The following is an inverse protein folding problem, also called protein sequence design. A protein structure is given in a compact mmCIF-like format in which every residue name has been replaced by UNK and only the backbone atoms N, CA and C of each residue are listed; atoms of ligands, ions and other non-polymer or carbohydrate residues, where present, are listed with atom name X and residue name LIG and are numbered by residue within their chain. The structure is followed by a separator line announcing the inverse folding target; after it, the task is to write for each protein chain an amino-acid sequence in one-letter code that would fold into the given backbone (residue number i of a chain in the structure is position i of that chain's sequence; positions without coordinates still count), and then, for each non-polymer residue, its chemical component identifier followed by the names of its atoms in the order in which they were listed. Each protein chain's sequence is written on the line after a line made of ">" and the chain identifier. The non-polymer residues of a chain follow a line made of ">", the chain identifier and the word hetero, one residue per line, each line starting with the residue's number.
data_IF_403774606954
#
_entry.id   IF_403774606954
#
_cell.length_a   1.000
_cell.length_b   1.000
_cell.length_c   1.000
_cell.angle_alpha   90.00
_cell.angle_beta   90.00
_cell.angle_gamma   90.00
#
_symmetry.space_group_name_H-M   'P 1'
#
loop_
_entity.id
_entity.type
_entity.pdbx_description
1 polymer ?
#
# COMPACT_ATOMS: atom_id res chain seq x y z
N UNK A 1 -0.66 24.35 3.33
CA UNK A 1 -1.81 24.09 2.88
C UNK A 1 -2.52 23.30 3.50
N UNK A 2 -4.18 22.74 2.98
CA UNK A 2 -4.58 21.61 3.66
C UNK A 2 -4.17 20.49 2.62
N UNK A 3 -4.61 19.12 2.81
CA UNK A 3 -4.19 18.11 2.02
C UNK A 3 -4.81 18.13 0.59
N UNK A 4 -5.72 18.10 0.15
CA UNK A 4 -6.28 18.19 -1.49
C UNK A 4 -5.38 19.35 -2.32
N UNK A 5 -5.03 20.88 -1.36
CA UNK A 5 -3.91 21.41 -1.68
C UNK A 5 -2.63 21.24 -2.02
N UNK A 6 -2.27 20.30 -1.48
CA UNK A 6 -1.11 19.66 -1.15
C UNK A 6 -0.93 18.59 -2.14
N UNK A 7 -1.77 17.96 -2.71
CA UNK A 7 -1.53 17.15 -3.76
C UNK A 7 -1.18 17.37 -5.31
N UNK A 8 -2.01 18.89 -5.50
CA UNK A 8 -1.91 20.01 -6.52
C UNK A 8 -0.38 20.28 -6.26
N UNK A 9 0.05 21.06 -5.35
CA UNK A 9 0.73 22.17 -5.38
C UNK A 9 2.54 21.47 -4.72
N UNK A 10 2.12 20.08 -3.60
CA UNK A 10 3.45 20.37 -3.09
C UNK A 10 4.73 20.00 -4.16
N UNK A 11 5.41 21.02 -3.60
CA UNK A 11 7.13 20.32 -4.66
C UNK A 11 6.80 20.22 -6.14
N UNK A 12 5.89 20.41 -6.01
CA UNK A 12 5.83 20.43 -7.67
C UNK A 12 5.46 22.20 -8.63
N UNK A 13 6.41 22.62 -8.78
CA UNK A 13 6.58 23.90 -8.78
C UNK A 13 6.62 24.24 -10.79
N UNK A 14 6.38 25.41 -11.69
CA UNK A 14 6.23 25.43 -12.73
C UNK A 14 7.94 25.09 -13.50
N UNK A 15 8.22 24.58 -14.34
CA UNK A 15 9.00 24.04 -14.91
C UNK A 15 9.88 25.60 -14.98
N UNK A 16 11.42 25.93 -14.62
CA UNK A 16 12.20 27.11 -14.91
C UNK A 16 12.57 27.77 -15.48
N UNK A 17 12.57 26.08 -16.91
CA UNK A 17 12.78 26.64 -18.38
C UNK A 17 11.32 27.37 -19.08
N UNK A 18 10.86 26.78 -19.10
CA UNK A 18 9.89 26.94 -20.16
C UNK A 18 8.59 27.63 -19.52
N UNK A 19 8.20 27.84 -18.25
CA UNK A 19 7.10 28.26 -17.11
C UNK A 19 6.13 26.97 -17.72
N UNK A 20 6.70 25.87 -17.92
CA UNK A 20 5.45 24.72 -18.11
C UNK A 20 4.91 24.75 -16.70
N UNK A 21 3.71 24.79 -16.79
CA UNK A 21 3.00 24.48 -15.26
C UNK A 21 2.67 22.69 -14.83
N UNK A 22 3.02 21.80 -15.60
CA UNK A 22 3.26 20.25 -15.65
C UNK A 22 4.37 20.19 -15.81
N UNK A 23 4.67 19.08 -14.92
CA UNK A 23 6.38 18.33 -14.95
C UNK A 23 7.13 17.96 -16.40
N UNK A 24 7.71 18.23 -16.62
CA UNK A 24 8.63 18.03 -17.95
C UNK A 24 8.79 16.69 -17.50
N UNK A 25 8.54 15.60 -18.82
CA UNK A 25 9.32 13.79 -18.53
C UNK A 25 10.77 13.99 -19.29
N UNK A 26 11.94 14.19 -18.38
CA UNK A 26 13.12 13.55 -18.65
C UNK A 26 13.54 12.17 -19.08
N UNK A 27 13.07 11.72 -20.31
CA UNK A 27 13.80 10.24 -20.79
C UNK A 27 15.23 10.84 -21.13
N UNK A 28 16.17 10.83 -20.20
CA UNK A 28 17.69 10.83 -20.32
C UNK A 28 18.50 9.89 -19.06
N UNK A 29 19.40 8.90 -19.65
CA UNK A 29 19.42 7.97 -18.92
C UNK A 29 21.14 8.62 -18.40
N UNK A 30 21.28 10.00 -19.19
CA UNK A 30 22.88 10.20 -19.04
C UNK A 30 22.84 11.98 -18.91
N UNK A 31 23.76 12.27 -18.34
CA UNK A 31 23.70 13.51 -18.10
C UNK A 31 24.94 14.62 -18.66
N UNK A 32 25.34 15.26 -19.29
CA UNK A 32 26.47 15.87 -19.82
C UNK A 32 27.28 16.92 -18.78
N UNK A 33 28.20 16.70 -17.90
CA UNK A 33 29.20 17.18 -17.13
C UNK A 33 29.97 18.52 -17.47
N UNK A 34 30.37 19.48 -16.65
CA UNK A 34 31.37 20.49 -17.28
C UNK A 34 32.61 20.01 -17.22
N UNK A 35 33.29 19.21 -16.19
CA UNK A 35 34.44 18.18 -16.06
C UNK A 35 33.93 17.02 -14.81
N UNK A 36 35.03 16.53 -14.89
CA UNK A 36 34.73 15.30 -13.92
C UNK A 36 34.76 16.51 -12.26
N UNK A 37 33.36 15.75 -11.59
CA UNK A 37 32.77 15.98 -10.47
C UNK A 37 32.06 17.74 -10.56
N UNK A 38 32.00 17.89 -11.86
CA UNK A 38 31.46 19.47 -12.35
C UNK A 38 29.97 19.22 -12.93
N UNK A 39 28.72 19.20 -12.51
CA UNK A 39 27.46 18.60 -13.16
C UNK A 39 26.54 19.84 -12.54
N UNK A 40 25.86 19.94 -13.56
CA UNK A 40 24.36 20.48 -12.77
C UNK A 40 23.64 19.82 -12.28
N UNK A 41 23.50 18.95 -11.00
CA UNK A 41 23.00 18.38 -10.22
C UNK A 41 22.16 16.79 -10.61
N UNK A 42 22.62 16.78 -11.75
CA UNK A 42 22.14 15.14 -11.99
C UNK A 42 23.60 14.72 -13.32
N UNK A 43 23.44 13.16 -13.31
CA UNK A 43 25.27 12.35 -13.60
C UNK A 43 24.48 11.36 -14.66
N UNK A 44 23.48 10.40 -13.59
CA UNK A 44 22.95 9.71 -14.17
C UNK A 44 21.66 9.31 -14.02
N UNK A 45 20.03 8.76 -14.92
CA UNK A 45 19.22 8.88 -14.21
C UNK A 45 19.07 7.64 -12.96
N UNK A 46 19.32 6.75 -12.79
CA UNK A 46 19.43 5.93 -11.69
C UNK A 46 20.02 6.28 -10.43
N UNK A 47 20.80 7.38 -10.32
CA UNK A 47 21.00 8.03 -9.13
C UNK A 47 20.79 9.26 -8.94
N UNK A 48 19.84 9.63 -9.88
CA UNK A 48 18.83 10.99 -9.78
C UNK A 48 18.30 11.65 -11.35
N UNK A 49 17.19 11.78 -11.58
CA UNK A 49 16.67 12.29 -12.44
C UNK A 49 15.72 13.50 -12.27
N UNK A 50 15.15 14.32 -13.17
CA UNK A 50 13.96 15.57 -12.49
C UNK A 50 13.21 15.23 -12.36
N UNK A 51 12.45 14.17 -13.25
CA UNK A 51 11.25 13.97 -13.28
C UNK A 51 10.57 12.76 -11.49
N UNK A 52 11.45 12.13 -11.85
CA UNK A 52 11.85 11.38 -10.46
C UNK A 52 11.69 12.36 -9.24
N UNK A 53 12.32 13.17 -9.51
CA UNK A 53 12.80 13.82 -8.41
C UNK A 53 11.55 14.45 -7.38
N UNK A 54 10.83 15.37 -8.37
CA UNK A 54 9.53 15.74 -8.03
C UNK A 54 8.79 15.08 -7.61
N UNK A 55 8.32 13.58 -8.35
CA UNK A 55 7.26 12.67 -7.61
C UNK A 55 8.27 12.18 -5.97
N UNK A 56 9.05 12.08 -6.40
CA UNK A 56 9.95 11.42 -4.88
C UNK A 56 9.80 12.70 -3.76
N UNK A 57 9.67 14.11 -4.24
CA UNK A 57 9.49 15.35 -3.69
C UNK A 57 8.26 15.70 -2.99
N UNK A 58 6.67 15.31 -3.46
CA UNK A 58 5.52 14.98 -3.63
C UNK A 58 5.02 14.05 -2.42
N UNK A 59 5.45 12.93 -3.07
CA UNK A 59 5.17 12.07 -2.19
C UNK A 59 5.55 11.85 -0.44
N UNK A 60 7.05 12.22 -0.58
CA UNK A 60 7.46 12.88 0.78
C UNK A 60 6.71 14.15 1.35
N UNK A 61 6.58 14.93 0.83
CA UNK A 61 5.33 15.99 1.58
C UNK A 61 4.08 15.42 1.93
N UNK A 62 3.94 14.76 1.07
CA UNK A 62 1.71 13.75 0.95
C UNK A 62 1.95 12.75 2.98
N UNK A 63 3.25 12.15 2.49
CA UNK A 63 3.33 11.55 3.85
C UNK A 63 3.52 12.41 5.47
N UNK A 64 3.82 13.33 5.38
CA UNK A 64 4.42 14.39 6.11
C UNK A 64 6.03 13.97 6.36
N UNK A 65 6.72 13.61 5.27
CA UNK A 65 7.97 13.12 5.85
C UNK A 65 9.25 13.78 5.65
N UNK A 66 10.50 13.47 5.97
CA UNK A 66 11.46 14.21 5.35
C UNK A 66 12.04 14.21 3.81
N UNK A 67 11.49 13.38 3.22
CA UNK A 67 11.68 12.97 1.94
C UNK A 67 11.21 11.45 1.61
N UNK A 68 11.22 11.19 0.18
CA UNK A 68 10.93 10.00 -0.08
C UNK A 68 11.77 9.99 -1.49
N UNK A 69 12.01 8.05 -1.49
CA UNK A 69 12.11 7.76 -2.93
C UNK A 69 11.12 6.89 -3.64
N UNK A 70 11.81 6.55 -4.96
CA UNK A 70 10.73 6.42 -5.87
C UNK A 70 11.21 4.41 -6.39
N UNK A 71 10.50 3.79 -6.67
CA UNK A 71 11.18 2.28 -6.80
C UNK A 71 9.95 2.17 -8.17
N UNK A 72 11.09 0.79 -8.90
CA UNK A 72 9.30 0.26 -10.00
C UNK A 72 8.81 -0.39 -9.90
N UNK A 73 9.20 -1.30 -8.75
CA UNK A 73 7.62 -2.09 -8.06
C UNK A 73 7.73 -1.57 -6.40
N UNK A 74 6.51 -1.94 -5.65
CA UNK A 74 6.06 -2.01 -4.25
C UNK A 74 7.27 -2.85 -3.73
N UNK A 75 7.10 -4.06 -4.77
CA UNK A 75 8.49 -5.04 -4.01
C UNK A 75 9.42 -5.20 -4.17
N UNK A 76 10.10 -3.87 -5.25
CA UNK A 76 11.26 -3.44 -5.35
C UNK A 76 11.56 -2.45 -4.77
N UNK A 77 10.84 -1.39 -3.77
CA UNK A 77 10.67 -0.58 -2.79
C UNK A 77 10.98 -1.33 -1.50
N UNK A 78 9.90 -2.64 -1.50
CA UNK A 78 10.40 -3.65 -0.03
C UNK A 78 11.42 -4.00 -0.27
N UNK A 79 12.38 -4.81 -0.83
CA UNK A 79 13.74 -5.81 -1.33
C UNK A 79 14.49 -4.76 -0.94
N UNK A 80 14.38 -3.19 -1.48
CA UNK A 80 15.56 -2.25 -0.79
C UNK A 80 15.16 -1.98 0.42
N UNK A 81 14.65 -1.84 1.33
CA UNK A 81 14.46 -1.99 2.28
C UNK A 81 14.63 -2.94 3.84
N UNK A 82 14.96 -4.08 2.52
CA UNK A 82 14.94 -5.38 3.39
C UNK A 82 17.02 -5.58 3.18
N UNK A 83 17.36 -4.66 1.94
CA UNK A 83 18.80 -4.72 1.77
C UNK A 83 19.52 -3.89 2.89
N UNK A 84 18.68 -2.69 3.72
CA UNK A 84 19.50 -2.54 5.17
C UNK A 84 19.83 -3.39 5.80
N UNK A 85 19.62 -4.19 6.33
CA UNK A 85 19.40 -5.67 7.29
C UNK A 85 20.46 -6.41 6.75
N UNK A 86 21.32 -6.71 7.64
CA UNK A 86 22.38 -8.14 7.67
C UNK A 86 21.37 -9.20 7.73
N UNK A 87 22.32 -10.13 7.37
CA UNK A 87 22.24 -11.53 8.08
C UNK A 87 21.86 -11.72 9.40
N UNK A 88 20.72 -12.57 9.42
CA UNK A 88 20.18 -12.67 10.67
C UNK A 88 19.54 -11.66 11.62
N UNK A 89 19.17 -10.46 10.52
CA UNK A 89 18.58 -9.83 11.47
C UNK A 89 17.25 -10.35 11.92
N UNK A 90 16.29 -9.58 12.35
CA UNK A 90 15.05 -9.95 12.84
C UNK A 90 13.61 -9.14 12.62
N UNK A 91 13.06 -9.73 11.45
CA UNK A 91 11.52 -8.52 11.30
C UNK A 91 10.44 -9.31 12.44
N UNK A 92 9.40 -8.49 12.91
CA UNK A 92 8.34 -8.75 13.67
C UNK A 92 7.37 -8.13 12.70
N UNK A 93 6.59 -8.82 12.01
CA UNK A 93 5.42 -8.65 11.16
C UNK A 93 4.04 -9.43 11.51
N UNK A 94 2.85 -8.43 10.95
CA UNK A 94 1.75 -8.90 11.00
C UNK A 94 1.52 -10.06 9.96
N UNK A 95 0.66 -10.59 10.81
CA UNK A 95 0.54 -12.36 9.92
C UNK A 95 -0.15 -12.27 8.61
N UNK A 96 -1.41 -11.07 8.96
CA UNK A 96 -2.70 -10.80 7.54
C UNK A 96 -1.69 -9.96 6.38
N UNK A 97 -0.79 -10.19 5.45
CA UNK A 97 -0.44 -9.26 4.67
C UNK A 97 0.13 -9.74 3.37
N UNK A 98 0.49 -9.05 2.48
CA UNK A 98 0.32 -9.09 1.09
C UNK A 98 0.50 -10.40 0.45
N UNK A 99 0.73 -11.46 -0.24
CA UNK A 99 1.47 -12.43 -0.59
C UNK A 99 2.33 -12.53 -0.97
N UNK A 100 2.88 -11.69 -1.90
CA UNK A 100 3.93 -11.13 -2.37
C UNK A 100 4.88 -10.98 -1.60
N UNK A 101 4.38 -10.56 -0.56
CA UNK A 101 5.41 -9.32 0.86
C UNK A 101 6.00 -10.83 1.54
N UNK A 102 4.78 -11.23 2.19
CA UNK A 102 5.20 -12.76 2.63
C UNK A 102 6.02 -14.22 1.62
N UNK A 103 5.94 -13.97 0.21
CA UNK A 103 6.71 -14.16 -0.52
C UNK A 103 8.45 -14.33 -0.46
N UNK A 104 8.32 -12.58 -0.34
CA UNK A 104 9.68 -12.01 -0.49
C UNK A 104 10.67 -11.98 1.17
N UNK A 105 9.79 -11.56 2.10
CA UNK A 105 10.33 -12.72 3.52
C UNK A 105 10.89 -13.71 3.65
N UNK A 106 9.65 -15.04 2.99
CA UNK A 106 9.91 -16.14 3.19
C UNK A 106 11.89 -16.42 1.54
N UNK A 107 11.47 -15.75 0.80
CA UNK A 107 12.92 -15.66 0.04
C UNK A 107 13.86 -15.50 1.03
N UNK A 108 14.03 -14.20 1.72
CA UNK A 108 15.03 -13.92 2.28
C UNK A 108 15.29 -14.36 3.84
N UNK A 109 14.15 -15.02 4.09
CA UNK A 109 14.58 -15.81 5.40
C UNK A 109 15.66 -17.57 4.84
N UNK A 110 15.17 -17.76 3.98
CA UNK A 110 16.14 -18.96 3.10
C UNK A 110 17.33 -18.39 2.91
N UNK A 111 17.30 -17.53 1.99
CA UNK A 111 18.48 -17.23 1.25
C UNK A 111 19.68 -16.21 1.59
N UNK A 112 18.90 -15.76 2.67
CA UNK A 112 20.03 -14.51 3.53
C UNK A 112 19.95 -14.96 4.67
N UNK A 113 19.20 -15.84 5.47
CA UNK A 113 19.35 -15.66 6.89
C UNK A 113 18.19 -14.77 7.60
N UNK A 114 17.49 -14.26 6.67
CA UNK A 114 16.41 -13.05 7.47
C UNK A 114 15.24 -14.03 8.64
N UNK A 115 15.20 -13.90 9.99
CA UNK A 115 14.83 -14.21 11.03
C UNK A 115 12.80 -13.43 10.59
N UNK A 116 12.08 -13.90 10.25
CA UNK A 116 10.49 -13.03 10.33
C UNK A 116 9.65 -13.98 11.42
N UNK A 117 8.89 -13.26 12.30
CA UNK A 117 7.98 -13.55 13.08
C UNK A 117 6.71 -12.89 12.74
N UNK A 118 5.75 -13.71 12.01
CA UNK A 118 4.31 -13.18 12.03
C UNK A 118 3.54 -13.61 12.86
N UNK A 119 2.74 -12.12 13.75
CA UNK A 119 2.09 -12.29 14.80
C UNK A 119 0.82 -11.36 14.74
N UNK A 120 -0.41 -11.51 14.94
CA UNK A 120 -1.74 -11.19 15.18
C UNK A 120 -1.14 -9.73 15.88
N UNK A 121 -1.07 -8.51 15.13
CA UNK A 121 -1.04 -6.95 15.95
C UNK A 121 -1.86 -6.19 15.72
N UNK A 122 -3.23 -6.70 15.89
CA UNK A 122 -4.44 -6.50 16.19
C UNK A 122 -4.82 -6.28 17.67
N UNK A 123 -4.06 -7.24 18.52
CA UNK A 123 -3.85 -7.40 19.70
C UNK A 123 -2.18 -6.60 20.53
N UNK A 124 -2.19 -5.65 20.90
CA UNK A 124 -0.99 -4.81 21.14
C UNK A 124 0.02 -5.48 22.02
N UNK A 125 -0.59 -6.76 22.79
CA UNK A 125 -0.17 -7.36 23.79
C UNK A 125 0.85 -8.66 23.10
N UNK A 126 0.46 -9.00 21.83
CA UNK A 126 1.31 -9.70 20.97
C UNK A 126 2.40 -9.33 20.70
N UNK A 127 2.39 -8.18 19.84
CA UNK A 127 3.20 -6.85 19.95
C UNK A 127 4.56 -7.09 20.99
N UNK A 128 3.77 -6.79 22.15
CA UNK A 128 4.29 -6.45 23.49
C UNK A 128 5.65 -7.55 23.55
N UNK A 129 5.18 -8.98 23.73
CA UNK A 129 6.17 -10.08 23.84
C UNK A 129 6.59 -10.52 22.91
N UNK A 130 6.52 -10.21 21.25
CA UNK A 130 7.39 -10.42 20.42
C UNK A 130 8.63 -9.37 20.27
N UNK A 131 8.62 -8.35 21.44
CA UNK A 131 9.56 -7.59 21.82
C UNK A 131 10.09 -7.60 22.66
N UNK A 132 9.86 -8.18 23.50
CA UNK A 132 10.84 -8.57 24.95
C UNK A 132 12.38 -9.27 24.16
N UNK A 133 12.29 -10.14 23.17
CA UNK A 133 13.21 -10.21 22.46
C UNK A 133 13.57 -9.25 21.34
N UNK A 134 14.93 -8.55 21.31
CA UNK A 134 15.02 -7.42 19.82
C UNK A 134 14.31 -8.01 18.65
N UNK A 135 13.91 -6.70 18.01
CA UNK A 135 13.61 -7.28 16.89
C UNK A 135 14.16 -5.63 16.10
N UNK A 136 15.08 -5.93 15.11
CA UNK A 136 15.64 -4.60 14.20
C UNK A 136 14.33 -3.61 13.24
N UNK A 137 13.43 -4.44 12.76
CA UNK A 137 12.44 -3.93 12.15
C UNK A 137 10.71 -4.44 12.75
N UNK A 138 9.72 -3.66 13.17
CA UNK A 138 8.84 -4.08 13.11
C UNK A 138 7.86 -3.68 11.50
N UNK A 139 7.06 -4.34 10.53
CA UNK A 139 6.65 -4.01 9.52
C UNK A 139 5.42 -4.93 9.69
N UNK A 140 4.48 -3.53 9.43
CA UNK A 140 3.10 -3.58 9.28
C UNK A 140 2.65 -3.66 8.21
N UNK A 141 1.43 -3.75 7.61
CA UNK A 141 0.31 -3.35 6.24
C UNK A 141 -0.97 -3.02 7.80
N UNK A 142 -1.47 -1.65 7.23
CA UNK A 142 -2.17 -1.30 8.03
C UNK A 142 -3.08 -0.35 7.19
N UNK A 143 -4.49 -0.55 6.58
CA UNK A 143 -5.03 -2.04 6.53
C UNK A 143 -4.71 -3.30 5.94
N UNK A 144 -4.82 -4.24 6.65
CA UNK A 144 -4.16 -5.22 5.92
C UNK A 144 -4.99 -5.76 4.61
N UNK A 145 -4.15 -6.72 3.82
CA UNK A 145 -4.32 -7.72 2.77
C UNK A 145 -4.60 -8.64 3.04
N UNK A 146 -5.73 -9.86 2.98
CA UNK A 146 -6.86 -8.93 2.65
C UNK A 146 -8.06 -8.87 3.51
N UNK A 147 -7.72 -8.65 4.63
CA UNK A 147 -9.24 -9.11 5.59
C UNK A 147 -9.05 -7.85 6.57
N UNK A 148 -8.46 -6.60 5.97
CA UNK A 148 -8.67 -5.16 6.40
C UNK A 148 -8.35 -4.83 8.07
N UNK A 149 -7.37 -5.92 8.51
CA UNK A 149 -7.43 -5.84 9.98
C UNK A 149 -6.90 -4.66 10.19
N UNK A 150 -6.96 -3.76 11.24
CA UNK A 150 -6.38 -2.65 11.36
C UNK A 150 -5.01 -2.74 12.73
N UNK A 151 -4.05 -2.54 12.63
CA UNK A 151 -3.15 -2.21 13.62
C UNK A 151 -3.19 -0.98 14.30
N UNK A 152 -2.92 -0.75 15.70
CA UNK A 152 -2.69 0.63 16.37
C UNK A 152 -1.58 0.84 16.47
N UNK A 153 -0.97 1.94 15.18
CA UNK A 153 -0.10 2.62 14.60
C UNK A 153 0.63 3.26 15.77
N UNK A 154 0.06 3.86 16.64
CA UNK A 154 0.80 4.85 17.94
C UNK A 154 0.72 3.64 18.93
N UNK A 155 0.27 2.78 18.87
CA UNK A 155 0.34 1.96 20.29
C UNK A 155 1.59 0.75 19.39
N UNK A 156 1.74 0.76 18.16
CA UNK A 156 2.93 -0.26 18.01
C UNK A 156 3.71 0.56 18.07
N UNK A 157 4.12 1.99 17.62
CA UNK A 157 5.47 2.74 17.79
C UNK A 157 5.88 3.01 18.51
N UNK A 158 5.01 2.77 20.05
CA UNK A 158 5.63 3.34 21.35
C UNK A 158 6.11 2.21 21.58
N UNK A 159 5.55 0.91 21.08
CA UNK A 159 6.59 -0.29 22.05
C UNK A 159 7.48 -0.72 21.33
N UNK A 160 7.84 -0.39 20.15
CA UNK A 160 8.71 -0.52 19.06
C UNK A 160 10.32 0.40 19.61
N UNK A 161 9.51 1.73 19.80
CA UNK A 161 10.77 2.75 20.50
C UNK A 161 11.17 2.36 21.91
N UNK A 162 10.54 1.72 22.92
CA UNK A 162 11.29 0.96 24.06
C UNK A 162 12.27 0.32 23.86
N UNK A 163 12.44 -0.34 22.81
CA UNK A 163 13.64 -1.69 22.24
C UNK A 163 14.26 -0.98 20.85
N UNK A 164 13.94 0.57 21.23
CA UNK A 164 14.74 1.09 19.27
C UNK A 164 14.66 0.34 18.31
N UNK A 165 13.81 -0.45 18.09
CA UNK A 165 13.37 -1.01 16.93
C UNK A 165 12.34 -0.54 15.63
N UNK A 166 13.20 -0.12 14.61
CA UNK A 166 12.50 0.40 13.28
C UNK A 166 10.96 -0.26 13.21
N UNK A 167 10.52 0.98 12.92
CA UNK A 167 8.99 0.67 12.32
C UNK A 167 8.90 1.01 11.24
N UNK A 168 8.19 0.32 10.02
CA UNK A 168 8.05 0.33 8.55
C UNK A 168 6.18 0.15 8.85
N UNK A 169 5.60 0.74 7.70
CA UNK A 169 4.67 0.46 7.24
C UNK A 169 3.89 0.83 5.97
N UNK A 170 3.47 -0.28 5.75
CA UNK A 170 2.83 -0.50 4.27
C UNK A 170 1.16 0.24 4.12
N UNK A 171 1.91 1.58 3.57
CA UNK A 171 0.17 2.59 3.51
C UNK A 171 -0.41 2.63 2.59
N UNK A 172 -0.24 1.63 1.89
CA UNK A 172 -0.91 1.40 -0.09
C UNK A 172 -2.69 1.12 0.34
N UNK A 173 -3.20 0.38 1.20
CA UNK A 173 -4.38 0.32 1.41
C UNK A 173 -5.49 2.17 1.24
N UNK A 174 -4.65 2.46 2.67
CA UNK A 174 -4.90 3.75 3.29
C UNK A 174 -4.48 5.20 2.24
N UNK A 175 -3.32 5.20 1.53
CA UNK A 175 -2.45 5.97 1.34
C UNK A 175 -2.43 7.31 1.86
N UNK A 176 -1.68 8.35 1.79
CA UNK A 176 -1.77 9.76 2.45
C UNK A 176 -3.35 10.24 2.75
N UNK A 177 -4.12 10.16 1.67
CA UNK A 177 -5.41 11.14 1.81
C UNK A 177 -5.93 10.69 3.16
N UNK A 178 -6.00 9.13 3.60
CA UNK A 178 -6.51 8.57 4.86
C UNK A 178 -5.95 8.06 5.86
N UNK A 179 -4.53 8.29 5.72
CA UNK A 179 -3.43 7.72 6.71
C UNK A 179 -2.55 7.95 6.46
N UNK A 180 -1.31 8.75 7.61
CA UNK A 180 -0.32 9.28 7.29
C UNK A 180 0.32 8.66 8.65
N UNK A 181 1.35 7.73 8.53
CA UNK A 181 1.95 6.57 9.54
C UNK A 181 2.83 7.74 10.32
N UNK A 182 4.13 8.44 9.74
CA UNK A 182 4.86 9.23 9.74
C UNK A 182 4.52 9.92 10.90
N UNK A 183 3.11 10.62 10.82
CA UNK A 183 2.40 11.32 12.04
C UNK A 183 2.25 10.87 13.08
N UNK A 184 1.87 9.60 12.95
CA UNK A 184 2.18 8.43 14.20
C UNK A 184 2.92 7.98 14.64
N UNK A 185 4.38 8.35 14.09
CA UNK A 185 5.41 8.11 14.69
C UNK A 185 5.95 7.04 13.89
N UNK A 186 5.88 6.46 12.48
CA UNK A 186 6.63 5.36 11.99
C UNK A 186 7.52 6.08 11.57
N UNK A 187 8.63 5.21 11.20
CA UNK A 187 9.70 5.75 10.42
C UNK A 187 9.93 5.34 9.32
N UNK A 188 9.63 4.68 8.49
CA UNK A 188 9.21 4.66 6.87
C UNK A 188 8.34 4.23 6.94
N UNK A 189 7.20 4.91 5.82
CA UNK A 189 6.01 4.25 5.06
C UNK A 189 6.63 3.48 3.73
N UNK A 190 5.95 2.53 3.53
CA UNK A 190 5.87 1.98 1.93
C UNK A 190 4.61 1.81 1.20
N UNK A 191 4.94 1.97 0.08
CA UNK A 191 3.64 2.38 -0.94
C UNK A 191 4.17 0.90 -2.35
N UNK A 192 2.76 0.40 -2.75
CA UNK A 192 2.95 0.58 -4.09
C UNK A 192 2.16 1.23 -4.58
N UNK A 193 2.75 2.28 -5.56
CA UNK A 193 2.29 3.36 -6.39
C UNK A 193 1.60 2.93 -7.58
N UNK A 194 1.72 1.39 -7.48
CA UNK A 194 0.60 0.94 -8.87
C UNK A 194 -0.96 1.02 -8.67
N UNK A 195 -1.08 1.45 -7.61
CA UNK A 195 -2.19 1.24 -6.30
C UNK A 195 -3.04 2.13 -6.46
N UNK A 196 -3.56 2.59 -5.73
CA UNK A 196 -4.49 4.41 -5.44
C UNK A 196 -3.86 5.17 -6.00
N UNK A 197 -2.26 5.37 -5.49
CA UNK A 197 -1.65 6.82 -6.01
C UNK A 197 -1.46 6.72 -7.82
N UNK A 198 -1.37 6.03 -8.51
CA UNK A 198 -1.34 6.01 -9.63
C UNK A 198 -2.83 5.70 -10.03
N UNK A 199 -3.85 4.93 -9.83
CA UNK A 199 -5.37 4.85 -9.80
C UNK A 199 -5.91 4.30 -11.21
N UNK A 200 -5.07 4.17 -12.30
CA UNK A 200 -5.25 4.14 -13.30
C UNK A 200 -5.08 2.89 -14.24
N UNK A 201 -4.38 1.73 -13.55
CA UNK A 201 -3.97 0.75 -13.63
C UNK A 201 -3.01 0.64 -15.43
N UNK A 202 -2.11 1.47 -15.37
CA UNK A 202 -1.73 2.05 -16.15
C UNK A 202 0.22 2.05 -16.08
N UNK A 203 0.24 1.58 -14.40
CA UNK A 203 1.83 1.73 -14.31
C UNK A 203 2.00 0.99 -13.28
N UNK A 204 3.43 0.26 -12.71
CA UNK A 204 3.75 -0.32 -11.49
C UNK A 204 4.55 0.20 -10.95
N UNK A 205 4.67 0.62 -9.99
CA UNK A 205 5.70 1.42 -9.30
C UNK A 205 5.91 1.00 -7.46
N UNK A 206 6.64 1.74 -6.83
CA UNK A 206 6.63 1.94 -5.37
C UNK A 206 7.31 2.45 -5.02
N UNK A 207 7.13 3.28 -3.24
CA UNK A 207 7.94 4.46 -2.66
C UNK A 207 7.96 4.35 -1.39
N UNK A 208 8.73 4.80 -0.55
CA UNK A 208 9.51 4.44 0.43
C UNK A 208 9.87 5.99 1.11
N UNK A 209 8.65 6.13 1.97
CA UNK A 209 9.01 7.98 2.32
C UNK A 209 9.46 7.73 3.94
N UNK A 210 10.30 8.61 4.42
CA UNK A 210 11.12 8.70 5.51
C UNK A 210 10.75 9.44 6.56
N UNK A 211 10.59 9.41 7.80
CA UNK A 211 10.55 10.63 8.70
C UNK A 211 11.41 11.21 9.27
N UNK A 212 12.84 10.86 8.60
CA UNK A 212 14.47 11.31 8.74
C UNK A 212 15.19 11.75 7.38
N UNK A 213 15.56 12.87 7.52
CA UNK A 213 16.92 12.72 6.06
C UNK A 213 17.78 12.08 6.59
N UNK A 214 18.34 11.69 7.92
CA UNK A 214 19.36 10.55 8.07
C UNK A 214 18.58 9.27 7.23
N UNK A 215 17.30 8.41 7.00
CA UNK A 215 16.80 7.59 6.89
C UNK A 215 16.98 7.69 5.21
N UNK A 216 16.22 9.04 4.55
CA UNK A 216 16.78 9.71 3.29
C UNK A 216 17.69 9.20 2.62
N UNK A 217 19.22 9.58 3.29
CA UNK A 217 20.55 9.80 2.83
C UNK A 217 20.72 7.83 2.76
N UNK A 218 20.67 7.07 3.82
CA UNK A 218 20.78 5.60 3.79
C UNK A 218 19.93 4.76 2.72
N UNK A 219 18.61 5.22 2.73
CA UNK A 219 18.07 4.61 1.62
C UNK A 219 18.10 4.93 0.13
N UNK A 220 18.65 6.26 -0.08
CA UNK A 220 18.83 6.67 -1.58
C UNK A 220 20.38 6.01 -2.02
N UNK A 221 21.13 5.56 -0.54
CA UNK A 221 22.27 5.31 -1.41
C UNK A 221 22.02 3.84 -1.49
N UNK A 222 21.33 2.82 -1.00
CA UNK A 222 21.03 1.71 -1.35
C UNK A 222 19.80 1.61 -2.65
N UNK A 223 18.86 2.66 -2.83
CA UNK A 223 18.28 2.66 -4.11
C UNK A 223 19.08 2.47 -5.20
N UNK A 224 20.03 3.35 -5.05
CA UNK A 224 21.15 3.71 -6.26
C UNK A 224 22.11 2.29 -6.74
N UNK A 225 22.50 1.36 -5.36
CA UNK A 225 23.01 -0.04 -5.60
C UNK A 225 22.11 -0.98 -5.67
N UNK A 226 20.72 -1.17 -5.53
CA UNK A 226 20.12 -1.59 -5.77
C UNK A 226 19.73 -1.85 -7.53
N UNK A 227 19.34 -0.26 -7.26
CA UNK A 227 18.86 -0.06 -8.77
C UNK A 227 17.51 -0.15 -9.34
N UNK A 228 16.61 -0.28 -8.69
CA UNK A 228 15.32 -0.78 -9.15
C UNK A 228 14.19 0.78 -9.07
N UNK A 229 14.90 1.63 -9.68
CA UNK A 229 14.47 3.26 -10.09
C UNK A 229 13.70 2.68 -11.14
N UNK A 230 12.30 3.48 -10.62
CA UNK A 230 11.31 3.42 -12.04
C UNK A 230 11.39 4.84 -13.29
N UNK A 231 11.19 4.17 -14.46
CA UNK A 231 10.94 4.73 -15.33
C UNK A 231 10.40 6.33 -15.33
N UNK A 232 10.90 7.53 -15.99
CA UNK A 232 10.85 8.87 -16.31
C UNK A 232 9.17 8.89 -16.32
N UNK A 233 8.90 8.04 -17.43
CA UNK A 233 7.18 8.03 -17.80
C UNK A 233 6.72 7.74 -16.47
N UNK A 234 6.77 6.79 -15.80
CA UNK A 234 6.15 6.08 -14.71
C UNK A 234 6.04 7.41 -13.64
N UNK A 235 7.26 8.02 -13.13
CA UNK A 235 7.16 8.90 -12.59
C UNK A 235 6.33 9.94 -12.89
N UNK A 236 5.76 10.47 -13.97
CA UNK A 236 5.10 11.07 -14.96
C UNK A 236 3.69 10.81 -14.29
N UNK A 237 3.16 9.42 -14.65
CA UNK A 237 1.71 9.01 -14.65
C UNK A 237 1.02 8.80 -13.16
N UNK A 238 2.11 8.71 -12.26
CA UNK A 238 2.07 8.79 -10.37
C UNK A 238 1.44 10.15 -10.51
N UNK A 239 2.66 11.11 -10.90
CA UNK A 239 2.26 12.38 -10.20
C UNK A 239 0.88 12.75 -10.82
N UNK A 240 0.23 12.30 -11.97
CA UNK A 240 -0.55 12.83 -12.58
C UNK A 240 -1.64 12.30 -11.75
N UNK A 241 -1.49 10.79 -11.41
CA UNK A 241 -2.37 9.94 -10.56
C UNK A 241 -2.76 10.94 -8.99
N UNK A 242 -1.56 11.11 -8.69
CA UNK A 242 -1.63 12.28 -7.42
C UNK A 242 -2.78 13.53 -7.20
N UNK A 243 -2.54 14.08 -8.51
CA UNK A 243 -3.55 15.55 -8.39
C UNK A 243 -5.05 15.29 -8.37
N UNK A 244 -5.50 13.56 -8.45
CA UNK A 244 -6.94 13.19 -8.47
C UNK A 244 -6.97 12.78 -6.87
N UNK A 245 -6.44 11.96 -6.57
CA UNK A 245 -5.94 11.12 -5.36
C UNK A 245 -7.75 11.46 -4.09
N UNK A 246 -7.58 12.43 -3.63
CA UNK A 246 -8.29 13.37 -2.61
C UNK A 246 -9.62 13.17 -2.95
N UNK A 247 -9.78 13.17 -4.35
CA UNK A 247 -11.19 13.02 -5.12
C UNK A 247 -11.61 12.22 -5.61
N UNK A 248 -10.45 11.04 -5.89
CA UNK A 248 -10.74 9.45 -5.88
C UNK A 248 -10.72 8.63 -4.68
N UNK A 249 -10.13 9.07 -3.65
CA UNK A 249 -10.50 8.28 -2.65
C UNK A 249 -11.70 8.69 -1.80
N UNK A 250 -12.26 9.76 -1.95
CA UNK A 250 -13.56 10.05 -1.82
C UNK A 250 -15.14 9.25 -2.10
N UNK A 251 -14.40 8.98 -3.55
CA UNK A 251 -15.62 8.45 -4.59
C UNK A 251 -15.24 6.91 -4.41
N UNK A 252 -13.92 6.07 -4.13
CA UNK A 252 -13.73 4.75 -3.50
C UNK A 252 -14.86 4.79 -2.08
N UNK A 253 -14.50 5.73 -1.50
CA UNK A 253 -15.02 5.50 -0.21
C UNK A 253 -16.35 5.10 -0.26
N UNK A 254 -17.23 5.96 -0.92
CA UNK A 254 -18.40 5.95 -1.03
C UNK A 254 -19.34 4.28 -1.79
N UNK A 255 -18.17 4.06 -2.89
CA UNK A 255 -18.64 3.22 -3.62
C UNK A 255 -18.71 1.64 -2.56
N UNK A 256 -17.23 1.60 -1.34
CA UNK A 256 -17.43 0.48 -0.82
C UNK A 256 -18.53 0.53 0.57
N UNK A 257 -19.02 1.61 1.07
CA UNK A 257 -19.64 1.92 1.63
C UNK A 257 -21.13 1.46 1.19
N UNK A 258 -21.66 1.36 0.05
CA UNK A 258 -22.78 1.40 -0.56
C UNK A 258 -22.61 -0.30 -1.03
N UNK A 259 -21.47 -0.84 -1.46
CA UNK A 259 -21.37 -2.25 -1.00
C UNK A 259 -21.16 -3.20 0.11
N UNK A 260 -20.69 -2.65 0.73
CA UNK A 260 -20.32 -3.35 2.27
C UNK A 260 -21.75 -3.35 3.00
N UNK A 261 -22.76 -1.88 3.02
CA UNK A 261 -23.64 -2.51 3.22
C UNK A 261 -25.03 -3.31 2.70
N UNK A 262 -24.64 -3.47 1.68
CA UNK A 262 -25.91 -4.21 0.88
C UNK A 262 -25.53 -5.72 0.65
N UNK A 263 -24.16 -6.03 1.23
CA UNK A 263 -23.81 -7.42 2.08
C UNK A 263 -24.19 -7.60 3.38
N UNK A 264 -23.94 -6.97 4.21
CA UNK A 264 -24.18 -7.40 5.56
C UNK A 264 -26.01 -7.69 6.00
N UNK A 265 -25.78 -8.97 6.20
CA UNK A 265 -27.29 -9.38 6.76
C UNK A 265 -27.79 -10.54 5.81
N UNK A 266 -26.92 -10.13 4.52
CA UNK A 266 -27.40 -11.42 3.14
C UNK A 266 -27.48 -12.70 3.75
N UNK A 267 -27.81 -13.90 3.77
CA UNK A 267 -28.18 -15.11 3.95
C UNK A 267 -27.08 -15.46 3.47
N UNK A 268 -26.19 -15.46 2.34
CA UNK A 268 -25.26 -16.19 1.30
C UNK A 268 -23.59 -15.98 2.13
N UNK A 269 -23.60 -14.59 2.91
CA UNK A 269 -22.76 -14.17 3.50
C UNK A 269 -22.66 -14.35 4.84
N UNK A 270 -20.94 -14.99 5.04
CA UNK A 270 -20.67 -15.17 6.58
C UNK A 270 -20.15 -13.81 7.34
N UNK A 271 -19.44 -13.68 6.60
CA UNK A 271 -18.32 -11.99 7.31
C UNK A 271 -18.40 -10.94 6.07
N UNK A 272 -18.55 -9.50 6.42
CA UNK A 272 -18.05 -8.65 5.83
C UNK A 272 -16.94 -7.78 6.54
N UNK A 273 -15.58 -7.80 5.61
CA UNK A 273 -14.50 -7.19 6.52
C UNK A 273 -14.36 -5.56 5.56
N UNK A 274 -15.39 -4.72 6.75
CA UNK A 274 -15.03 -3.29 6.12
C UNK A 274 -14.86 -2.41 7.11
N UNK A 275 -13.87 -1.45 7.34
CA UNK A 275 -13.08 -0.90 8.67
C UNK A 275 -14.23 0.32 9.10
N UNK A 276 -15.81 0.62 7.75
CA UNK A 276 -16.61 1.57 8.05
C UNK A 276 -17.45 1.04 8.62
N UNK A 277 -17.82 -0.08 8.49
CA UNK A 277 -19.18 -1.03 9.01
C UNK A 277 -18.56 -0.88 10.31
N UNK A 278 -19.77 -0.46 11.23
CA UNK A 278 -19.36 -0.67 12.97
C UNK A 278 -19.47 -1.81 13.58
N UNK A 279 -19.82 -2.50 12.99
CA UNK A 279 -19.74 -4.56 13.05
C UNK A 279 -17.93 -4.46 13.21
N UNK A 280 -17.20 -3.98 12.30
CA UNK A 280 -15.77 -3.93 12.34
C UNK A 280 -15.43 -4.29 13.84
N UNK A 281 -13.90 -5.34 14.26
CA UNK A 281 -13.47 -5.07 15.35
C UNK A 281 -13.14 -4.09 15.88
N UNK A 282 -12.02 -3.15 14.75
CA UNK A 282 -11.60 -1.80 14.80
C UNK A 282 -12.29 -0.89 14.30
N UNK A 283 -13.45 -0.51 14.29
CA UNK A 283 -14.13 0.29 13.84
C UNK A 283 -13.73 1.93 14.77
N UNK A 284 -14.10 1.47 15.93
CA UNK A 284 -13.42 2.52 16.55
C UNK A 284 -11.87 3.20 16.64
N UNK A 285 -10.86 2.14 16.20
CA UNK A 285 -9.74 2.51 15.99
C UNK A 285 -9.42 3.39 14.45
N UNK A 286 -10.23 2.71 13.28
CA UNK A 286 -10.16 3.24 12.00
C UNK A 286 -10.96 4.98 12.25
N UNK A 287 -12.11 5.29 13.01
CA UNK A 287 -12.49 6.68 13.17
C UNK A 287 -11.59 7.09 13.90
N UNK A 288 -10.27 6.80 14.62
CA UNK A 288 -9.42 8.13 15.21
C UNK A 288 -8.21 8.26 14.27
N UNK A 289 -8.12 7.26 14.02
CA UNK A 289 -6.54 6.51 13.17
C UNK A 289 -6.62 7.10 11.65
N UNK A 290 -7.44 7.25 11.03
CA UNK A 290 -7.90 7.34 9.67
C UNK A 290 -9.00 8.34 9.12
N UNK A 291 -8.68 9.07 8.33
CA UNK A 291 -9.54 10.32 7.44
C UNK A 291 -10.59 9.72 6.78
N UNK A 292 -11.10 8.14 6.75
CA UNK A 292 -11.82 7.55 5.67
C UNK A 292 -11.59 5.94 5.66
N UNK A 293 -12.60 4.95 5.01
CA UNK A 293 -12.02 3.72 5.14
C UNK A 293 -11.82 2.90 3.94
N UNK A 294 -11.33 3.49 2.58
CA UNK A 294 -10.80 3.15 1.77
C UNK A 294 -11.74 2.59 0.87
N UNK A 295 -11.13 2.15 -0.31
CA UNK A 295 -12.02 1.17 -1.08
C UNK A 295 -12.58 -0.03 -1.30
N UNK A 296 -11.84 -0.98 -0.25
CA UNK A 296 -11.60 -2.52 -0.49
C UNK A 296 -12.96 -2.79 0.86
N UNK A 297 -13.38 -3.83 -0.34
CA UNK A 297 -14.26 -4.57 0.48
C UNK A 297 -14.33 -6.06 0.36
N UNK A 298 -13.71 -6.59 1.76
CA UNK A 298 -13.84 -7.92 1.61
C UNK A 298 -15.10 -9.23 2.31
N UNK A 299 -15.50 -10.20 1.79
CA UNK A 299 -16.20 -10.54 1.94
C UNK A 299 -16.45 -11.80 2.07
N UNK A 300 -16.82 -13.13 3.27
CA UNK A 300 -16.85 -14.49 3.41
C UNK A 300 -17.92 -15.03 2.93
N UNK A 301 -18.26 -15.65 1.59
CA UNK A 301 -19.71 -16.19 1.48
C UNK A 301 -19.74 -17.65 1.66
N UNK A 302 -20.95 -17.82 1.97
CA UNK A 302 -21.41 -19.17 2.59
C UNK A 302 -21.25 -20.65 2.09
N UNK A 303 -21.15 -20.55 0.88
CA UNK A 303 -20.77 -21.31 -0.08
C UNK A 303 -19.33 -21.87 -0.03
N UNK A 304 -18.76 -21.29 0.71
CA UNK A 304 -17.26 -21.45 0.35
C UNK A 304 -16.79 -20.99 -1.22
N UNK A 305 -15.83 -22.00 -1.65
CA UNK A 305 -14.94 -21.91 -3.05
C UNK A 305 -16.05 -21.77 -4.01
N UNK A 306 -16.77 -22.85 -4.03
CA UNK A 306 -18.07 -23.35 -4.90
C UNK A 306 -18.77 -21.50 -4.91
N UNK A 307 -19.36 -21.24 -3.98
CA UNK A 307 -20.42 -20.05 -3.77
C UNK A 307 -19.31 -18.84 -4.24
N UNK A 308 -17.99 -18.32 -3.76
CA UNK A 308 -17.55 -17.62 -4.62
C UNK A 308 -17.37 -17.39 -5.88
N UNK A 309 -17.01 -18.64 -6.50
CA UNK A 309 -16.59 -18.85 -7.92
C UNK A 309 -17.80 -18.12 -8.17
N UNK A 310 -19.38 -19.17 -8.29
CA UNK A 310 -20.63 -18.45 -8.87
C UNK A 310 -20.74 -16.89 -8.32
N UNK A 311 -21.15 -16.81 -7.27
CA UNK A 311 -20.27 -14.94 -7.07
C UNK A 311 -19.90 -14.15 -8.15
N UNK A 312 -18.85 -14.48 -8.65
CA UNK A 312 -17.40 -13.50 -9.13
C UNK A 312 -18.09 -13.90 -10.65
N UNK A 313 -18.40 -15.09 -11.00
CA UNK A 313 -18.63 -15.20 -12.41
C UNK A 313 -20.13 -14.45 -12.53
N UNK A 314 -20.94 -13.77 -11.81
CA UNK A 314 -22.29 -13.18 -11.97
C UNK A 314 -21.97 -11.89 -12.24
N UNK A 315 -20.88 -11.21 -11.31
CA UNK A 315 -20.39 -9.59 -11.11
C UNK A 315 -20.08 -9.72 -13.11
N UNK A 316 -20.96 -7.93 -13.13
CA UNK A 316 -20.79 -7.60 -14.44
C UNK A 316 -19.75 -6.34 -14.69
N UNK A 317 -20.01 -5.60 -13.46
CA UNK A 317 -19.52 -4.33 -13.27
C UNK A 317 -17.55 -4.76 -12.87
N UNK A 318 -17.92 -5.75 -12.07
CA UNK A 318 -16.30 -5.69 -10.96
C UNK A 318 -15.53 -6.65 -12.08
N UNK A 319 -14.31 -6.46 -12.32
CA UNK A 319 -13.71 -7.66 -13.72
C UNK A 319 -12.62 -8.05 -12.34
N UNK A 320 -12.53 -9.75 -12.96
CA UNK A 320 -11.80 -10.60 -12.58
C UNK A 320 -10.52 -10.27 -12.60
N UNK A 321 -9.46 -9.97 -12.00
CA UNK A 321 -8.13 -9.50 -12.27
C UNK A 321 -8.07 -9.33 -11.02
N UNK A 322 -6.12 -9.47 -10.89
CA UNK A 322 -5.54 -8.98 -9.71
C UNK A 322 -5.20 -7.47 -9.85
N UNK A 323 -4.59 -7.05 -8.75
CA UNK A 323 -4.62 -5.49 -8.42
C UNK A 323 -5.85 -4.85 -7.27
N UNK A 324 -5.66 -3.60 -7.54
CA UNK A 324 -6.77 -2.91 -6.96
C UNK A 324 -6.31 -1.27 -6.97
N UNK A 325 -7.10 -0.46 -6.67
CA UNK A 325 -7.26 0.84 -6.46
C UNK A 325 -6.94 1.92 -7.54
N UNK A 326 -7.50 0.92 -9.07
CA UNK A 326 -7.96 1.77 -10.08
C UNK A 326 -9.16 2.35 -9.83
N UNK A 327 -9.62 3.31 -11.09
CA UNK A 327 -10.79 4.20 -11.09
C UNK A 327 -11.77 3.02 -11.45
N UNK A 328 -11.50 1.76 -12.13
CA UNK A 328 -12.46 0.60 -12.38
C UNK A 328 -12.80 -0.21 -10.99
N UNK A 329 -13.72 -0.90 -10.94
CA UNK A 329 -13.83 -2.08 -9.86
C UNK A 329 -13.41 -3.42 -10.79
N UNK A 330 -12.80 -4.18 -9.63
CA UNK A 330 -11.95 -5.34 -9.89
C UNK A 330 -12.45 -6.29 -8.23
N UNK A 331 -12.40 -7.58 -9.14
CA UNK A 331 -12.80 -8.66 -8.12
C UNK A 331 -11.41 -9.94 -8.04
N UNK A 332 -11.16 -10.19 -6.86
CA UNK A 332 -10.40 -11.13 -6.52
C UNK A 332 -10.88 -12.20 -6.30
N UNK A 333 -10.57 -13.59 -6.23
CA UNK A 333 -10.18 -14.63 -5.54
C UNK A 333 -8.52 -14.71 -4.59
N UNK A 334 -8.67 -14.09 -3.21
CA UNK A 334 -7.38 -14.40 -2.70
C UNK A 334 -6.65 -15.61 -2.52
N UNK A 335 -7.55 -16.79 -2.10
CA UNK A 335 -7.07 -18.35 -2.16
C UNK A 335 -6.77 -18.83 -3.05
N UNK A 336 -7.09 -18.56 -4.21
CA UNK A 336 -6.48 -19.07 -5.79
C UNK A 336 -5.43 -18.02 -6.63
N UNK A 337 -5.62 -16.41 -6.05
CA UNK A 337 -4.93 -15.37 -6.45
C UNK A 337 -3.75 -15.30 -5.86
N UNK A 338 -3.51 -14.26 -5.28
CA UNK A 338 -3.06 -13.13 -5.04
C UNK A 338 -2.01 -13.45 -3.22
N UNK A 339 -3.01 -14.88 -3.03
CA UNK A 339 -2.63 -15.76 -1.46
C UNK A 339 -2.09 -17.15 -1.94
N UNK A 340 -2.19 -17.26 -3.39
CA UNK A 340 -2.22 -18.24 -4.23
C UNK A 340 -0.31 -19.09 -3.33
N UNK A 341 0.74 -18.39 -3.24
CA UNK A 341 1.60 -18.75 -2.64
C UNK A 341 1.83 -19.48 -1.58
N UNK A 342 0.66 -18.86 -0.57
CA UNK A 342 0.73 -19.21 0.96
C UNK A 342 0.24 -20.25 1.64
N UNK A 343 0.54 -21.51 1.57
CA UNK A 343 0.10 -22.88 2.09
C UNK A 343 -1.32 -22.30 2.66
N UNK A 344 -2.40 -23.68 2.62
CA UNK A 344 -3.79 -23.79 2.87
C UNK A 344 -3.92 -23.40 4.38
N UNK A 345 -3.25 -24.09 5.07
CA UNK A 345 -3.15 -24.33 6.54
C UNK A 345 -2.62 -23.17 7.26
N UNK A 346 -1.80 -22.26 6.41
CA UNK A 346 -1.56 -21.40 7.07
C UNK A 346 -2.41 -19.71 6.97
N UNK A 347 -2.59 -20.24 5.63
CA UNK A 347 -3.53 -18.73 4.74
C UNK A 347 -4.90 -19.00 5.69
N UNK A 348 -5.60 -20.48 6.00
CA UNK A 348 -6.95 -20.14 6.45
C UNK A 348 -7.02 -20.22 8.29
N UNK A 349 -5.36 -20.53 8.98
CA UNK A 349 -5.43 -19.88 10.10
C UNK A 349 -5.39 -18.73 10.65
N UNK A 350 -5.08 -17.89 9.04
CA UNK A 350 -5.46 -16.23 9.59
C UNK A 350 -6.31 -15.61 9.15
N UNK A 351 -7.39 -16.69 8.92
CA UNK A 351 -8.87 -16.66 8.04
C UNK A 351 -9.01 -16.17 6.76
N UNK A 352 -8.25 -16.90 6.04
CA UNK A 352 -8.31 -16.36 4.24
C UNK A 352 -8.51 -17.85 3.62
N UNK A 353 -9.99 -17.71 4.02
CA UNK A 353 -10.93 -19.21 3.55
C UNK A 353 -11.02 -19.06 1.98
N UNK A 354 -11.29 -20.37 1.75
CA UNK A 354 -11.81 -20.74 0.20
C UNK A 354 -13.11 -19.93 -0.05
N UNK A 355 -13.94 -19.53 0.64
CA UNK A 355 -15.04 -18.66 0.52
C UNK A 355 -14.69 -16.87 0.23
N UNK A 356 -13.44 -16.90 0.67
CA UNK A 356 -13.28 -15.12 0.92
C UNK A 356 -13.27 -14.43 -0.72
N UNK A 357 -13.77 -13.03 -0.96
CA UNK A 357 -13.44 -12.42 -2.03
C UNK A 357 -13.62 -10.85 -2.11
N UNK A 358 -12.16 -10.34 -2.15
CA UNK A 358 -12.22 -9.01 -2.54
C UNK A 358 -12.51 -8.66 -3.18
N UNK A 359 -13.06 -7.04 -2.91
CA UNK A 359 -13.79 -6.17 -4.04
C UNK A 359 -13.19 -4.88 -3.82
N UNK A 360 -12.50 -4.78 -4.87
CA UNK A 360 -11.50 -3.19 -5.40
C UNK A 360 -13.04 -2.55 -6.23
N UNK A 361 -13.20 -1.64 -4.87
CA UNK A 361 -14.75 -0.91 -5.38
C UNK A 361 -13.80 0.53 -6.20
N UNK A 362 -14.38 0.71 -7.63
CA UNK A 362 -13.80 1.74 -8.75
C UNK A 362 -14.83 3.17 -8.04
N UNK A 363 -14.83 4.32 -8.95
CA UNK A 363 -15.29 5.14 -8.74
C UNK A 363 -16.63 5.36 -9.61
N UNK A 364 -17.34 4.13 -10.09
CA UNK A 364 -18.76 4.00 -10.73
C UNK A 364 -19.36 4.52 -9.69
N UNK A 365 -20.52 4.83 -10.43
CA UNK A 365 -21.90 4.77 -9.26
C UNK A 365 -22.20 3.85 -8.42
N UNK A 366 -22.28 4.28 -7.20
CA UNK A 366 -22.37 3.48 -5.76
C UNK A 366 -23.48 3.06 -6.00
N UNK A 367 -24.64 2.70 -6.45
CA UNK A 367 -25.88 2.65 -6.76
C UNK A 367 -25.70 1.58 -7.97
N UNK A 368 -25.27 1.54 -9.05
CA UNK A 368 -24.87 0.54 -9.53
C UNK A 368 -24.13 -0.67 -9.20
N UNK A 369 -22.94 -0.28 -8.54
CA UNK A 369 -22.21 -1.40 -8.00
C UNK A 369 -22.46 -1.87 -6.89
N UNK A 370 -23.66 -1.20 -6.03
CA UNK A 370 -24.61 -2.20 -4.96
C UNK A 370 -25.27 -2.88 -5.70
N UNK A 371 -26.39 -2.86 -6.87
CA UNK A 371 -27.44 -3.37 -7.55
C UNK A 371 -25.88 -4.54 -8.31
N UNK A 372 -25.27 -4.59 -8.90
CA UNK A 372 -24.44 -5.92 -9.30
C UNK A 372 -23.66 -6.64 -8.43
N UNK A 373 -23.92 -5.88 -7.58
CA UNK A 373 -23.52 -7.24 -6.09
C UNK A 373 -24.97 -7.50 -5.70
N UNK A 374 -25.75 -7.01 -5.50
CA UNK A 374 -26.74 -7.71 -4.99
C UNK A 374 -27.88 -8.74 -6.19
N UNK A 375 -27.41 -8.72 -7.28
CA UNK A 375 -27.72 -9.30 -8.75
C UNK A 375 -27.21 -10.41 -8.77
N UNK A 376 -25.69 -9.99 -8.41
CA UNK A 376 -24.68 -11.35 -8.65
C UNK A 376 -25.27 -12.51 -7.14
N UNK A 377 -25.31 -11.54 -5.87
CA UNK A 377 -26.04 -12.55 -4.49
C UNK A 377 -27.12 -13.40 -4.63
N UNK A 378 -28.30 -12.67 -5.70
CA UNK A 378 -29.14 -14.27 -5.82
C UNK A 378 -29.16 -15.09 -6.89
N UNK A 379 -28.49 -15.07 -7.38
CA UNK A 379 -27.58 -16.12 -8.51
C UNK A 379 -26.95 -17.13 -7.67
N UNK A 380 -26.02 -16.46 -6.75
CA UNK A 380 -25.10 -17.57 -6.55
C UNK A 380 -25.12 -18.47 -5.42
#
# INVERSE_FOLDING_TARGET
>A
MRFDTRLIHAQQPPDPLTGAVNVPIYMSSTFRQEAPDRNRGYVYSRSGNPTRAVLEAALGDLESGAGSLAFSSGLGALATLLAAYPTGSRIVSVDDLYGGTWRLFEHHRRQFGLRVDYIDMTDPASLATALEDRADLVYIESPTNPLLRLVDLRAAVALARRTRTRVAVDNTFATPALQRPIELGADIVLHSTTKYLGGHSDIIGGALAFRSAKLVREFAWLQNAVGAVPSPFDCFLVLRGLHTLGVRMRAHGKSASAVAETLVGHRKVRAVHYPGLPSHPQHRLARRQMDGYGGIVTVDLAGGRRGAMSFIQRLKLFTLAESLGGVESLVDHPASMTHASVPKKEREAHGVTDGLVRLSCGIEDPADLADDVRAALRGA
#
